data_IF_251921411450
#
_entry.id   IF_251921411450
#
_cell.length_a   1.000
_cell.length_b   1.000
_cell.length_c   1.000
_cell.angle_alpha   90.00
_cell.angle_beta   90.00
_cell.angle_gamma   90.00
#
_symmetry.space_group_name_H-M   'P 1'
#
loop_
_entity.id
_entity.type
_entity.pdbx_description
1 polymer ?
#
# COMPACT_ATOMS: atom_id res chain seq x y z
N UNK A 1 -8.35 10.07 21.01
CA UNK A 1 -7.81 10.42 19.39
C UNK A 1 -7.28 9.59 18.81
N UNK A 2 -7.38 8.02 19.68
CA UNK A 2 -6.41 7.14 18.64
C UNK A 2 -7.09 6.22 16.91
N UNK A 3 -8.65 6.21 17.70
CA UNK A 3 -9.69 6.01 16.41
C UNK A 3 -9.44 7.14 14.96
N UNK A 4 -9.07 7.71 15.06
CA UNK A 4 -9.23 9.09 13.93
C UNK A 4 -7.84 8.82 12.80
N UNK A 5 -6.76 8.86 14.25
CA UNK A 5 -5.26 8.70 13.25
C UNK A 5 -5.79 6.86 12.72
N UNK A 6 -6.24 6.42 13.65
CA UNK A 6 -6.06 5.05 12.93
C UNK A 6 -6.88 5.09 11.64
N UNK A 7 -7.83 5.73 11.56
CA UNK A 7 -8.64 5.54 10.27
C UNK A 7 -7.94 5.99 9.18
N UNK A 8 -6.93 7.30 9.07
CA UNK A 8 -6.41 8.14 8.65
C UNK A 8 -5.30 6.58 7.65
N UNK A 9 -4.50 6.54 8.25
CA UNK A 9 -3.36 5.42 8.44
C UNK A 9 -3.96 4.63 7.76
N UNK A 10 -5.79 4.02 7.99
CA UNK A 10 -6.17 2.95 7.21
C UNK A 10 -6.53 2.69 6.23
N UNK A 11 -7.27 4.18 5.59
CA UNK A 11 -7.08 4.75 4.25
C UNK A 11 -5.99 4.68 3.30
N UNK A 12 -4.65 5.18 4.04
CA UNK A 12 -3.16 5.32 3.24
C UNK A 12 -3.06 4.05 2.84
N UNK A 13 -3.19 3.26 4.23
CA UNK A 13 -2.84 1.46 3.93
C UNK A 13 -3.69 1.18 2.59
N UNK A 14 -4.79 1.24 2.60
CA UNK A 14 -5.86 0.55 1.56
C UNK A 14 -5.26 0.76 0.12
N UNK A 15 -5.12 2.56 -0.21
CA UNK A 15 -4.76 3.22 -1.34
C UNK A 15 -3.61 2.79 -1.66
N UNK A 16 -2.20 2.63 -0.74
CA UNK A 16 -0.96 1.78 -1.43
C UNK A 16 -1.52 0.33 -1.67
N UNK A 17 -2.10 -0.35 -0.79
CA UNK A 17 -2.45 -1.69 -1.37
C UNK A 17 -3.12 -1.73 -2.69
N UNK A 18 -4.00 -0.42 -3.23
CA UNK A 18 -4.93 -0.76 -4.41
C UNK A 18 -3.56 -0.20 -5.26
N UNK A 19 -2.65 0.82 -5.19
CA UNK A 19 -1.80 1.15 -6.13
C UNK A 19 -0.73 -0.17 -6.20
N UNK A 20 -0.45 -1.07 -5.51
CA UNK A 20 0.65 -2.07 -5.80
C UNK A 20 -0.33 -3.22 -6.62
N UNK A 21 -1.72 -3.58 -6.51
CA UNK A 21 -2.40 -4.23 -7.33
C UNK A 21 -2.47 -3.76 -8.50
N UNK A 22 -2.91 -2.36 -8.90
CA UNK A 22 -2.63 -2.02 -10.05
C UNK A 22 -1.40 -2.61 -10.60
N UNK A 23 -0.32 -2.11 -10.09
CA UNK A 23 1.16 -1.88 -10.98
C UNK A 23 1.83 -3.81 -11.11
N UNK A 24 1.07 -4.24 -10.28
CA UNK A 24 1.18 -5.66 -10.31
C UNK A 24 0.30 -6.06 -11.87
N UNK A 25 -0.57 -5.76 -11.39
CA UNK A 25 -1.52 -6.50 -12.75
C UNK A 25 -1.33 -6.05 -13.97
N UNK A 26 -0.60 -4.16 -14.00
CA UNK A 26 -0.09 -3.90 -15.31
C UNK A 26 1.42 -4.56 -15.53
N UNK A 27 1.85 -5.07 -14.91
CA UNK A 27 3.48 -5.71 -14.53
C UNK A 27 3.09 -7.22 -15.25
N UNK A 28 2.15 -7.98 -14.91
CA UNK A 28 1.78 -9.07 -15.65
C UNK A 28 1.65 -9.24 -16.62
N UNK A 29 0.56 -8.35 -17.27
CA UNK A 29 0.23 -8.17 -18.38
C UNK A 29 1.44 -7.74 -19.29
N UNK A 30 2.15 -7.06 -19.18
CA UNK A 30 3.06 -6.07 -20.08
C UNK A 30 4.41 -7.19 -19.94
N UNK A 31 4.54 -8.07 -19.04
CA UNK A 31 5.84 -8.87 -19.12
C UNK A 31 5.23 -10.19 -20.14
N UNK A 32 3.92 -10.40 -20.05
CA UNK A 32 2.91 -11.66 -20.95
C UNK A 32 3.25 -10.83 -22.80
N UNK A 33 3.15 -9.92 -22.45
CA UNK A 33 3.51 -8.93 -23.63
C UNK A 33 4.62 -9.05 -24.43
N UNK A 34 5.98 -9.18 -23.40
CA UNK A 34 7.58 -8.91 -23.94
C UNK A 34 7.66 -7.47 -24.05
N UNK A 35 7.12 -6.36 -22.71
CA UNK A 35 7.33 -5.41 -22.85
C UNK A 35 8.32 -5.03 -21.51
N UNK A 36 8.81 -3.57 -21.64
CA UNK A 36 9.56 -3.22 -20.55
C UNK A 36 8.32 -3.08 -19.26
N UNK A 37 9.12 -3.72 -17.99
CA UNK A 37 8.76 -3.95 -16.95
C UNK A 37 9.23 -3.16 -15.28
N UNK A 38 10.54 -2.85 -15.51
CA UNK A 38 10.67 -2.66 -14.41
C UNK A 38 10.59 -1.62 -13.51
N UNK A 39 9.62 -0.75 -14.03
CA UNK A 39 9.28 0.19 -13.58
C UNK A 39 8.13 0.41 -12.58
N UNK A 40 6.85 -0.88 -13.58
CA UNK A 40 6.07 -1.33 -12.38
C UNK A 40 6.29 -2.09 -11.74
N UNK A 41 7.30 -3.11 -11.32
CA UNK A 41 7.90 -3.92 -10.64
C UNK A 41 7.98 -3.30 -9.30
N UNK A 42 9.10 -1.80 -9.56
CA UNK A 42 9.66 -1.24 -8.36
C UNK A 42 8.33 -0.16 -7.86
N UNK A 43 7.43 0.05 -8.71
CA UNK A 43 6.25 1.05 -8.02
C UNK A 43 5.34 0.10 -7.73
N UNK A 44 5.39 -1.27 -7.44
CA UNK A 44 4.27 -2.05 -6.52
C UNK A 44 4.95 -2.34 -5.80
N UNK A 45 5.98 -2.83 -5.07
CA UNK A 45 6.90 -2.81 -4.18
C UNK A 45 7.29 -1.73 -3.64
N UNK A 46 7.22 -0.28 -3.96
CA UNK A 46 7.49 0.86 -3.39
C UNK A 46 5.88 1.00 -2.33
N UNK A 47 4.63 1.16 -3.36
CA UNK A 47 3.28 1.08 -2.87
C UNK A 47 2.93 -0.16 -1.92
N UNK A 48 3.66 -1.23 -1.82
CA UNK A 48 3.24 -2.54 -0.73
C UNK A 48 4.42 -1.65 0.21
N UNK A 49 5.19 -1.48 0.57
CA UNK A 49 6.14 -1.01 1.68
C UNK A 49 4.97 0.26 2.42
N UNK A 50 4.62 0.99 1.60
CA UNK A 50 3.90 2.13 2.37
C UNK A 50 2.65 1.48 3.01
N UNK A 51 2.18 0.90 2.00
CA UNK A 51 1.01 0.29 2.33
C UNK A 51 1.19 -0.40 3.55
N UNK A 52 2.27 -1.42 3.96
CA UNK A 52 2.66 -2.14 5.40
C UNK A 52 2.81 -1.12 6.29
N UNK A 53 3.46 -0.19 6.18
CA UNK A 53 4.43 0.88 7.42
C UNK A 53 2.86 1.67 7.25
N UNK A 54 1.96 1.89 6.86
CA UNK A 54 0.57 2.66 7.11
C UNK A 54 -0.53 1.73 7.72
N UNK A 55 -0.41 0.52 7.44
CA UNK A 55 -1.29 -0.36 8.12
C UNK A 55 -0.76 -0.92 10.05
N UNK A 56 0.70 -0.74 10.13
CA UNK A 56 1.28 -0.92 10.90
C UNK A 56 1.18 0.13 12.04
N UNK A 57 0.71 1.70 11.52
CA UNK A 57 0.66 3.10 12.03
C UNK A 57 -0.88 3.13 12.54
N UNK A 58 -1.93 2.53 11.66
CA UNK A 58 -2.66 2.68 11.93
C UNK A 58 -3.19 1.44 13.38
N UNK A 59 -2.95 0.40 13.39
CA UNK A 59 -2.86 -0.81 14.32
C UNK A 59 -2.30 0.10 15.64
N UNK A 60 -0.96 0.61 15.63
CA UNK A 60 -0.37 1.32 16.95
C UNK A 60 -1.31 2.31 17.34
N UNK A 61 -1.74 3.14 16.44
CA UNK A 61 -2.50 4.61 16.75
C UNK A 61 -4.11 4.01 17.57
N UNK A 62 -4.36 3.17 16.98
CA UNK A 62 -5.60 2.51 17.48
C UNK A 62 -5.26 2.13 19.17
N UNK A 63 -4.43 1.12 18.96
CA UNK A 63 -4.34 0.44 20.13
C UNK A 63 -3.72 1.48 21.14
N UNK A 64 -2.69 2.12 21.19
CA UNK A 64 -1.75 3.62 22.11
C UNK A 64 -2.98 4.26 22.11
N UNK A 65 -3.57 4.99 21.39
CA UNK A 65 -4.12 6.40 21.80
C UNK A 65 -5.83 6.17 21.47
N UNK A 66 -6.02 5.12 21.90
CA UNK A 66 -8.30 4.65 22.25
C UNK A 66 -8.70 5.45 22.97
N UNK A 67 -7.33 6.13 24.16
CA UNK A 67 -7.92 6.56 25.72
C UNK A 67 -8.76 7.77 25.32
#
# INVERSE_FOLDING_TARGET
MGVGLGALFGVVALIGAGITAVASYNYAVRDAQGLETAGLLTNSGLAFGVAMVAASLSLVAIHVYAG
#
